data_IF_091584480467
#
_entry.id   IF_091584480467
#
_cell.length_a   1.000
_cell.length_b   1.000
_cell.length_c   1.000
_cell.angle_alpha   90.00
_cell.angle_beta   90.00
_cell.angle_gamma   90.00
#
_symmetry.space_group_name_H-M   'P 1'
#
loop_
_entity.id
_entity.type
_entity.pdbx_description
1 polymer ?
#
# COMPACT_ATOMS: atom_id res chain seq x y z
N UNK A 1 8.26 -12.23 -3.29
CA UNK A 1 7.95 -11.81 -2.23
C UNK A 1 7.66 -12.71 -1.13
N UNK A 2 8.96 -12.94 -0.57
CA UNK A 2 8.75 -13.73 0.65
C UNK A 2 7.88 -13.13 2.10
N UNK A 3 7.14 -13.67 3.17
CA UNK A 3 6.66 -12.92 4.13
C UNK A 3 7.52 -12.28 5.14
N UNK A 4 8.76 -12.54 5.02
CA UNK A 4 10.29 -11.81 5.38
C UNK A 4 10.10 -10.76 5.12
N UNK A 5 10.21 -10.61 4.22
CA UNK A 5 10.68 -9.64 3.04
C UNK A 5 9.67 -8.41 3.37
N UNK A 6 8.46 -9.11 3.35
CA UNK A 6 7.31 -8.32 3.37
C UNK A 6 7.47 -7.66 5.43
N UNK A 7 7.35 -8.39 5.86
CA UNK A 7 7.63 -8.20 7.36
C UNK A 7 9.04 -6.94 6.99
N UNK A 8 9.95 -6.97 6.90
CA UNK A 8 11.11 -6.18 6.45
C UNK A 8 10.76 -4.70 6.33
N UNK A 9 9.74 -4.65 5.04
CA UNK A 9 9.26 -3.65 4.45
C UNK A 9 8.53 -3.27 5.11
N UNK A 10 7.53 -3.37 5.96
CA UNK A 10 6.84 -2.98 6.89
C UNK A 10 7.60 -2.53 7.97
N UNK A 11 8.39 -3.11 8.57
CA UNK A 11 9.12 -2.49 9.62
C UNK A 11 10.04 -1.32 8.92
N UNK A 12 10.54 -1.27 7.65
CA UNK A 12 10.87 0.03 7.08
C UNK A 12 10.24 1.19 7.01
N UNK A 13 8.54 0.73 6.55
CA UNK A 13 7.37 2.23 6.76
C UNK A 13 7.43 2.68 7.91
N UNK A 14 7.33 2.19 8.55
CA UNK A 14 7.33 2.15 9.77
C UNK A 14 8.15 3.68 10.74
N UNK A 15 9.41 3.34 10.12
CA UNK A 15 10.70 4.18 10.63
C UNK A 15 10.14 5.46 9.30
N UNK A 16 9.75 5.92 8.48
CA UNK A 16 9.80 6.70 7.69
C UNK A 16 8.24 7.57 8.07
N UNK A 17 7.82 8.85 9.00
CA UNK A 17 7.14 9.02 8.82
C UNK A 17 6.09 9.53 7.77
N UNK A 18 4.71 9.56 7.60
CA UNK A 18 3.51 9.44 6.63
C UNK A 18 2.46 9.99 7.24
N UNK A 19 2.31 11.20 7.70
CA UNK A 19 1.42 11.79 8.39
C UNK A 19 0.57 12.46 6.90
N UNK A 20 -0.60 12.10 6.93
CA UNK A 20 -1.46 12.86 5.65
C UNK A 20 -0.91 13.82 5.11
N UNK A 21 -0.72 13.99 3.85
CA UNK A 21 -0.49 15.37 2.89
C UNK A 21 1.04 15.52 3.48
N UNK A 22 2.04 14.45 4.27
CA UNK A 22 3.42 14.32 4.22
C UNK A 22 4.11 13.27 4.08
N UNK A 23 3.58 12.08 2.84
CA UNK A 23 3.73 11.11 2.95
C UNK A 23 5.06 10.98 1.52
N UNK A 24 5.59 12.05 1.21
CA UNK A 24 6.54 12.03 0.14
C UNK A 24 7.61 10.87 0.34
N UNK A 25 8.45 11.26 1.46
CA UNK A 25 9.27 10.25 2.21
C UNK A 25 9.03 8.96 1.78
N UNK A 26 8.01 8.29 2.30
CA UNK A 26 7.76 6.63 2.25
C UNK A 26 7.36 6.32 0.68
N UNK A 27 6.63 7.35 0.08
CA UNK A 27 6.40 7.43 -1.37
C UNK A 27 7.68 6.98 -2.05
N UNK A 28 8.66 7.73 -1.89
CA UNK A 28 10.00 7.59 -2.36
C UNK A 28 10.39 6.75 -1.96
N UNK A 29 10.66 6.07 -0.92
CA UNK A 29 11.22 4.91 -0.26
C UNK A 29 10.38 3.72 -1.43
N UNK A 30 8.78 3.48 -1.44
CA UNK A 30 8.37 2.67 -1.36
C UNK A 30 8.48 2.64 -3.34
N UNK A 31 8.55 3.59 -3.76
CA UNK A 31 8.91 3.59 -5.41
C UNK A 31 10.43 3.01 -5.70
N UNK A 32 11.12 3.66 -4.92
CA UNK A 32 12.46 2.64 -5.58
C UNK A 32 12.69 1.54 -4.91
N UNK A 33 12.12 0.98 -3.83
CA UNK A 33 11.90 -0.46 -3.47
C UNK A 33 11.32 -1.27 -4.55
N UNK A 34 10.23 -0.67 -4.94
CA UNK A 34 9.01 -1.76 -5.75
C UNK A 34 10.07 -1.69 -7.00
N UNK A 35 10.80 -0.64 -7.88
CA UNK A 35 11.67 -1.13 -8.97
C UNK A 35 12.97 -1.79 -8.50
N UNK A 36 13.03 -1.75 -7.36
CA UNK A 36 14.24 -2.63 -7.42
C UNK A 36 13.58 -4.10 -7.44
N UNK A 37 12.31 -4.46 -7.59
CA UNK A 37 11.71 -5.69 -7.14
C UNK A 37 11.46 -6.25 -8.89
N UNK A 38 11.85 -4.42 -9.81
CA UNK A 38 11.68 -5.23 -11.06
C UNK A 38 9.93 -5.05 -11.56
N UNK A 39 9.22 -4.38 -10.85
CA UNK A 39 8.52 -3.38 -10.95
C UNK A 39 8.18 -2.70 -11.90
N UNK A 40 7.74 -1.87 -12.63
CA UNK A 40 7.34 -0.75 -13.84
C UNK A 40 6.41 -0.09 -12.38
N UNK A 41 7.03 1.09 -11.91
CA UNK A 41 5.93 1.93 -10.83
C UNK A 41 5.79 3.88 -11.82
N UNK A 42 4.10 3.91 -12.00
CA UNK A 42 3.88 4.89 -12.22
C UNK A 42 3.83 6.10 -10.68
N UNK A 43 3.70 7.13 -10.77
CA UNK A 43 3.52 7.90 -10.24
C UNK A 43 2.56 9.14 -10.00
N UNK A 44 1.67 9.44 -9.41
CA UNK A 44 0.73 10.75 -9.81
C UNK A 44 0.83 11.24 -8.21
N UNK A 45 1.23 12.54 -7.58
CA UNK A 45 1.45 12.80 -6.62
C UNK A 45 2.64 11.94 -5.48
N UNK A 46 1.78 11.70 -4.69
CA UNK A 46 2.35 11.10 -3.38
C UNK A 46 1.82 9.41 -3.88
N UNK A 47 0.85 9.21 -4.47
CA UNK A 47 0.35 7.77 -5.20
C UNK A 47 1.34 7.08 -6.27
N UNK A 48 1.45 5.97 -6.01
CA UNK A 48 2.06 5.03 -6.80
C UNK A 48 1.34 3.74 -7.38
N UNK A 49 1.22 3.69 -8.79
CA UNK A 49 0.72 2.39 -8.91
C UNK A 49 1.71 1.28 -9.86
N UNK A 50 1.01 0.46 -10.35
CA UNK A 50 1.69 -0.57 -11.10
C UNK A 50 0.92 -1.29 -12.18
N UNK A 51 0.56 -1.96 -13.12
CA UNK A 51 -0.05 -2.80 -14.05
C UNK A 51 1.09 -3.54 -14.15
N UNK A 52 -0.07 -5.03 -14.27
CA UNK A 52 0.61 -6.25 -14.76
C UNK A 52 1.00 -6.06 -16.51
N UNK A 53 2.54 -6.76 -16.62
CA UNK A 53 2.60 -6.38 -17.72
C UNK A 53 2.10 -7.18 -18.99
N UNK A 54 1.48 -7.99 -18.43
CA UNK A 54 0.04 -8.94 -19.22
C UNK A 54 -1.21 -8.27 -19.95
N UNK A 55 -1.50 -7.58 -19.68
CA UNK A 55 -2.44 -6.40 -19.34
C UNK A 55 -3.10 -6.56 -20.67
N UNK A 56 -4.52 -6.77 -20.59
CA UNK A 56 -5.32 -6.77 -21.87
C UNK A 56 -6.73 -6.57 -21.72
N UNK A 57 -7.02 -5.29 -23.08
CA UNK A 57 -8.50 -4.95 -22.57
C UNK A 57 -9.38 -5.78 -22.65
N UNK A 58 -9.21 -7.15 -22.93
CA UNK A 58 -10.66 -8.27 -23.07
C UNK A 58 -10.40 -9.01 -21.43
N UNK A 59 -9.84 -8.61 -20.42
CA UNK A 59 -9.50 -9.57 -19.24
C UNK A 59 -10.37 -8.66 -18.66
N UNK A 60 -11.09 -8.76 -17.62
CA UNK A 60 -11.60 -8.10 -16.60
C UNK A 60 -10.24 -7.60 -15.45
N UNK A 61 -10.29 -6.37 -14.84
CA UNK A 61 -9.16 -5.99 -13.89
C UNK A 61 -9.45 -5.98 -12.37
N UNK A 62 -9.13 -6.03 -11.73
CA UNK A 62 -8.60 -6.32 -10.34
C UNK A 62 -7.75 -4.92 -9.90
N UNK A 63 -8.38 -4.31 -8.96
CA UNK A 63 -7.54 -2.96 -8.32
C UNK A 63 -6.79 -3.57 -7.15
N UNK A 64 -5.93 -3.77 -6.76
CA UNK A 64 -5.34 -3.95 -5.13
C UNK A 64 -5.25 -2.80 -4.92
N UNK A 65 -5.78 -2.19 -3.74
CA UNK A 65 -5.47 -1.11 -3.02
C UNK A 65 -5.46 -0.33 -1.47
N UNK A 66 -4.45 0.37 -1.13
CA UNK A 66 -4.67 0.25 -0.04
C UNK A 66 -3.83 1.66 0.59
N UNK A 67 -3.74 2.23 1.20
CA UNK A 67 -2.76 3.13 1.78
C UNK A 67 -1.66 3.32 2.72
N UNK A 68 -1.20 4.87 2.32
CA UNK A 68 0.45 4.28 3.18
C UNK A 68 0.84 5.69 4.09
N UNK A 69 -0.68 6.81 4.22
CA UNK A 69 -0.75 7.95 5.28
C UNK A 69 -0.93 6.92 6.52
N UNK A 70 -1.19 7.98 7.82
CA UNK A 70 -1.06 7.58 8.55
C UNK A 70 -1.89 8.83 9.32
N UNK A 71 -2.65 8.83 10.44
CA UNK A 71 -2.82 9.86 11.48
C UNK A 71 -1.94 10.03 12.28
N UNK A 72 -1.94 11.62 13.26
CA UNK A 72 -1.03 11.69 13.95
C UNK A 72 -0.81 10.62 15.66
N UNK A 73 0.23 10.61 15.44
CA UNK A 73 0.41 9.93 16.49
C UNK A 73 -0.47 10.75 18.40
N UNK A 74 -1.14 9.46 18.81
CA UNK A 74 -2.10 10.20 20.09
C UNK A 74 -0.95 10.27 21.23
N UNK A 75 -0.69 11.66 22.09
CA UNK A 75 -0.07 11.74 23.20
C UNK A 75 -0.54 10.35 24.14
N UNK A 76 -1.15 9.14 23.83
CA UNK A 76 -1.75 8.13 24.68
C UNK A 76 -0.38 7.11 24.54
N UNK A 77 0.45 6.97 23.18
CA UNK A 77 1.65 5.95 22.72
C UNK A 77 2.54 5.88 23.88
N UNK A 78 2.49 4.76 23.96
CA UNK A 78 3.82 4.56 25.37
C UNK A 78 4.78 3.91 24.43
N UNK A 79 5.14 3.57 23.38
CA UNK A 79 6.23 3.51 22.54
C UNK A 79 6.48 4.59 21.60
N UNK A 80 7.52 3.89 20.90
CA UNK A 80 8.04 5.58 19.79
C UNK A 80 6.97 5.05 18.87
N UNK A 81 5.86 6.03 18.42
CA UNK A 81 5.52 5.94 17.14
C UNK A 81 6.35 5.37 15.99
N UNK A 82 7.05 5.81 15.72
CA UNK A 82 8.05 6.13 14.73
C UNK A 82 8.81 4.99 14.52
N UNK A 83 9.55 3.59 15.62
CA UNK A 83 10.28 3.07 15.74
C UNK A 83 9.20 1.38 15.61
N UNK A 84 10.16 0.68 15.00
CA UNK A 84 9.37 -0.85 14.52
C UNK A 84 10.01 -1.35 15.96
N UNK A 85 8.93 -1.87 16.57
CA UNK A 85 9.22 -2.37 18.02
C UNK A 85 8.58 -3.33 18.08
N UNK A 86 9.41 -4.86 18.22
CA UNK A 86 8.95 -6.05 18.14
C UNK A 86 8.66 -6.58 19.36
N UNK A 87 7.40 -7.21 20.14
CA UNK A 87 7.72 -7.64 21.70
C UNK A 87 6.46 -8.38 22.16
N UNK A 88 6.52 -9.61 22.45
CA UNK A 88 5.43 -10.76 22.72
C UNK A 88 4.86 -11.11 21.50
N UNK A 89 5.31 -11.23 20.23
CA UNK A 89 5.40 -11.36 18.99
C UNK A 89 4.29 -10.37 18.41
N UNK A 90 4.57 -9.43 18.51
CA UNK A 90 3.74 -8.35 18.23
C UNK A 90 4.72 -7.03 17.53
N UNK A 91 4.21 -6.25 16.64
CA UNK A 91 4.84 -5.25 15.41
C UNK A 91 4.09 -4.21 16.34
N UNK A 92 4.78 -3.29 17.40
CA UNK A 92 4.19 -2.17 17.52
C UNK A 92 4.97 -0.87 16.32
N UNK A 93 4.48 0.06 16.15
CA UNK A 93 4.73 1.52 15.48
C UNK A 93 3.00 1.86 14.52
N UNK A 94 3.28 3.45 14.59
CA UNK A 94 2.03 3.70 13.67
C UNK A 94 2.25 3.31 12.33
N UNK A 95 0.79 3.27 12.04
CA UNK A 95 0.26 2.48 10.59
C UNK A 95 0.76 1.06 10.18
N UNK A 96 1.63 0.52 11.30
CA UNK A 96 1.88 -1.00 11.33
C UNK A 96 0.51 -1.79 11.09
N UNK A 97 -0.73 -1.65 11.46
CA UNK A 97 -2.15 -2.27 10.96
C UNK A 97 -2.67 -1.54 10.00
N UNK A 98 -2.98 0.22 10.40
CA UNK A 98 -3.52 0.80 9.30
C UNK A 98 -2.86 1.46 8.50
N UNK A 99 -2.64 1.27 7.18
CA UNK A 99 -2.64 0.36 6.53
C UNK A 99 -1.87 -0.20 6.24
N UNK A 100 -0.47 0.14 6.66
CA UNK A 100 0.99 -0.71 6.25
C UNK A 100 1.01 -2.14 5.93
N UNK A 101 0.14 -2.97 7.01
CA UNK A 101 0.04 -4.68 6.95
C UNK A 101 -0.23 -4.72 5.66
N UNK A 102 -1.66 -4.52 5.42
CA UNK A 102 -2.23 -4.18 3.99
C UNK A 102 -1.67 -3.86 3.02
N UNK A 103 -0.92 -2.84 2.92
CA UNK A 103 0.16 -2.33 1.91
C UNK A 103 1.03 -3.26 1.43
N UNK A 104 1.68 -4.04 2.29
CA UNK A 104 2.86 -5.03 2.28
C UNK A 104 2.50 -6.48 1.54
N UNK A 105 1.40 -6.60 2.42
CA UNK A 105 0.47 -7.53 2.06
C UNK A 105 -0.18 -7.76 0.98
N UNK A 106 -0.88 -6.70 -0.19
CA UNK A 106 -1.13 -6.49 -1.74
C UNK A 106 0.31 -6.46 -2.36
N UNK A 107 1.22 -5.73 -1.93
CA UNK A 107 2.52 -5.84 -2.54
C UNK A 107 3.01 -7.52 -3.22
N UNK A 108 3.06 -8.02 -1.83
CA UNK A 108 3.28 -9.67 -1.63
C UNK A 108 2.75 -10.23 -2.91
N UNK A 109 1.15 -9.76 -2.53
CA UNK A 109 -0.06 -10.73 -3.70
C UNK A 109 0.45 -10.33 -5.41
N UNK A 110 0.61 -8.92 -5.28
CA UNK A 110 0.82 -8.11 -6.92
C UNK A 110 1.90 -9.05 -7.51
N UNK A 111 3.03 -8.66 -6.90
CA UNK A 111 4.35 -9.43 -7.05
C UNK A 111 4.38 -11.27 -7.29
N UNK A 112 3.59 -12.20 -6.44
CA UNK A 112 2.74 -13.76 -6.28
C UNK A 112 2.38 -13.62 -7.92
N UNK A 113 1.17 -13.19 -7.81
CA UNK A 113 0.32 -12.92 -8.69
C UNK A 113 0.99 -13.15 -10.31
N UNK A 114 2.02 -11.64 -10.34
CA UNK A 114 2.29 -11.24 -11.67
C UNK A 114 3.38 -11.63 -12.40
N UNK A 115 3.64 -12.67 -11.34
CA UNK A 115 4.83 -13.86 -11.79
C UNK A 115 4.80 -14.78 -12.85
N UNK A 116 2.80 -14.93 -13.10
CA UNK A 116 2.55 -15.71 -14.03
C UNK A 116 1.12 -15.14 -14.94
N UNK A 117 1.25 -15.81 -16.39
CA UNK A 117 -0.34 -15.05 -17.02
C UNK A 117 -1.32 -15.26 -16.21
N UNK A 118 -2.82 -14.44 -15.67
CA UNK A 118 -3.67 -14.36 -14.93
C UNK A 118 -4.66 -14.39 -16.02
N UNK A 119 -5.93 -15.30 -15.66
CA UNK A 119 -7.35 -14.49 -16.74
C UNK A 119 -7.61 -13.62 -16.67
N UNK A 120 -6.77 -12.47 -15.81
CA UNK A 120 -7.50 -11.34 -15.58
C UNK A 120 -6.34 -10.59 -15.30
N UNK A 121 -6.44 -8.67 -15.52
CA UNK A 121 -5.40 -7.86 -15.62
C UNK A 121 -5.86 -7.17 -13.72
N UNK A 122 -4.27 -7.12 -13.12
CA UNK A 122 -4.07 -6.69 -12.01
C UNK A 122 -3.37 -5.70 -11.59
N UNK A 123 -4.21 -4.45 -10.97
CA UNK A 123 -3.17 -3.12 -10.69
C UNK A 123 -2.88 -2.92 -9.16
N UNK A 124 -1.95 -2.62 -8.69
CA UNK A 124 -1.81 -2.13 -7.95
C UNK A 124 -2.08 -0.79 -7.83
N UNK A 125 -2.36 -0.27 -6.72
CA UNK A 125 -2.71 1.17 -6.53
C UNK A 125 -2.01 1.63 -4.77
N UNK A 126 -1.51 2.32 -4.66
CA UNK A 126 -1.04 2.88 -3.47
C UNK A 126 -1.37 3.71 -3.33
N UNK A 127 -2.05 4.39 -2.18
CA UNK A 127 -2.62 5.40 -2.21
C UNK A 127 -2.08 6.20 -0.97
N UNK A 128 -2.44 7.66 -1.38
CA UNK A 128 -2.44 8.34 0.01
C UNK A 128 -3.26 9.37 0.39
N UNK A 129 -3.33 9.90 1.66
CA UNK A 129 -4.46 11.34 1.72
C UNK A 129 -5.72 10.51 2.58
N UNK A 130 -5.74 9.29 2.97
CA UNK A 130 -6.97 8.68 2.85
C UNK A 130 -7.77 9.12 4.06
N UNK A 131 -6.77 9.14 5.07
CA UNK A 131 -6.91 9.41 6.79
C UNK A 131 -7.68 10.64 7.18
N UNK A 132 -7.53 11.60 5.59
CA UNK A 132 -8.31 12.64 5.51
C UNK A 132 -8.63 13.34 4.11
N UNK A 133 -9.84 11.93 3.69
CA UNK A 133 -10.36 12.27 2.69
C UNK A 133 -9.98 12.84 1.61
N UNK A 134 -8.47 13.00 0.96
CA UNK A 134 -7.79 14.22 0.58
C UNK A 134 -8.06 13.99 -1.18
N UNK A 135 -7.81 14.77 -1.93
CA UNK A 135 -8.56 14.70 -2.85
C UNK A 135 -7.31 14.05 -4.10
N UNK A 136 -6.07 14.63 -3.00
CA UNK A 136 -4.67 14.18 -3.90
C UNK A 136 -4.52 12.76 -3.49
N UNK A 137 -5.51 11.75 -3.11
CA UNK A 137 -5.31 10.56 -3.11
C UNK A 137 -5.99 9.61 -3.93
N UNK A 138 -7.00 8.45 -3.41
CA UNK A 138 -7.47 8.05 -4.23
C UNK A 138 -8.35 8.70 -5.15
N UNK A 139 -8.62 9.91 -5.34
CA UNK A 139 -10.17 10.43 -6.21
C UNK A 139 -9.23 11.08 -7.62
N UNK A 140 -7.12 11.38 -7.21
CA UNK A 140 -6.39 11.34 -8.05
C UNK A 140 -5.83 10.84 -8.79
N UNK A 141 -5.34 9.13 -7.45
CA UNK A 141 -4.88 7.84 -8.51
C UNK A 141 -6.35 7.42 -9.50
N UNK A 142 -7.22 7.09 -9.44
CA UNK A 142 -8.69 6.30 -9.91
C UNK A 142 -8.49 7.37 -11.33
N UNK A 143 -7.82 8.62 -11.69
CA UNK A 143 -7.71 8.88 -12.81
C UNK A 143 -6.56 8.67 -13.43
N UNK A 144 -5.46 7.99 -13.28
CA UNK A 144 -4.49 7.08 -14.17
C UNK A 144 -4.43 5.49 -14.18
N UNK A 145 -5.57 5.51 -13.68
CA UNK A 145 -5.90 4.05 -14.21
C UNK A 145 -6.54 3.60 -15.22
N UNK A 146 -6.92 2.04 -15.99
CA UNK A 146 -7.34 1.58 -16.28
C UNK A 146 -8.44 1.65 -15.60
N UNK A 147 -10.05 0.54 -16.48
CA UNK A 147 -11.03 0.66 -16.34
C UNK A 147 -11.01 -0.29 -15.33
N UNK A 148 -11.44 -0.03 -13.93
CA UNK A 148 -11.18 -1.38 -12.87
C UNK A 148 -13.00 -1.66 -12.78
N UNK A 149 -13.14 -3.18 -12.70
CA UNK A 149 -14.16 -4.01 -13.30
C UNK A 149 -14.08 -4.68 -11.25
N UNK A 150 -12.96 -4.98 -10.26
CA UNK A 150 -13.53 -5.09 -8.80
C UNK A 150 -12.30 -4.79 -8.43
N UNK A 151 -12.39 -4.06 -7.03
CA UNK A 151 -11.40 -3.79 -5.94
C UNK A 151 -11.42 -4.24 -4.75
N UNK A 152 -10.15 -4.67 -4.39
CA UNK A 152 -9.59 -5.20 -3.11
C UNK A 152 -8.94 -4.15 -2.44
N UNK A 153 -9.79 -3.75 -1.09
CA UNK A 153 -9.01 -2.61 -0.71
C UNK A 153 -8.72 -3.13 0.83
N UNK A 154 -7.09 -2.85 1.14
CA UNK A 154 -6.46 -3.51 2.11
C UNK A 154 -7.01 -2.88 3.57
N UNK A 155 -7.41 -2.63 4.15
CA UNK A 155 -7.87 -2.18 5.56
C UNK A 155 -8.09 -2.93 6.68
N UNK A 156 -7.85 -2.54 8.08
CA UNK A 156 -8.24 -3.51 9.59
C UNK A 156 -9.29 -3.74 9.69
N UNK A 157 -10.24 -4.06 9.19
CA UNK A 157 -11.60 -4.71 9.27
C UNK A 157 -11.70 -5.75 10.24
N UNK A 158 -10.87 -6.68 10.29
CA UNK A 158 -11.13 -8.07 10.89
C UNK A 158 -12.29 -8.70 10.02
N UNK A 159 -11.65 -8.14 8.52
CA UNK A 159 -13.15 -9.20 7.79
C UNK A 159 -14.78 -9.05 7.58
N UNK A 160 -14.56 -7.81 8.30
CA UNK A 160 -16.44 -7.54 8.74
C UNK A 160 -16.66 -6.74 7.69
N UNK A 161 -17.91 -5.97 7.28
CA UNK A 161 -18.34 -5.51 6.15
C UNK A 161 -17.70 -3.92 6.86
N UNK A 162 -17.38 -3.27 6.43
CA UNK A 162 -17.73 -2.01 6.28
C UNK A 162 -18.55 -1.12 6.20
N UNK A 163 -19.45 -0.13 7.08
CA UNK A 163 -21.00 0.38 6.58
C UNK A 163 -20.31 2.19 6.83
#
# INVERSE_FOLDING_TARGET
MTANEAYKLLQNMIEIPSLSREETAVADFLQNYLENLGLEISRVGNNLFSICKDYSENKPTILLNSHIDTVKPSALWTKDPFKATEEDGKLYGLGSNDAGASVVSLIATFVSLTAKPQPYNLVLGISCQEEVSGKEGMELLITQLPKIDFAIVGEPTQMKLAV
#
